data_IF_508113743734
#
_entry.id   IF_508113743734
#
_cell.length_a   1.000
_cell.length_b   1.000
_cell.length_c   1.000
_cell.angle_alpha   90.00
_cell.angle_beta   90.00
_cell.angle_gamma   90.00
#
_symmetry.space_group_name_H-M   'P 1'
#
loop_
_entity.id
_entity.type
_entity.pdbx_description
1 polymer ?
#
# COMPACT_ATOMS: atom_id res chain seq x y z
N UNK A 1 -4.20 -2.41 21.78
CA UNK A 1 -3.33 -2.08 22.63
C UNK A 1 -2.63 -0.55 21.73
N UNK A 2 -2.35 -0.03 23.02
CA UNK A 2 -1.95 1.59 22.32
C UNK A 2 -0.43 1.74 22.32
N UNK A 3 -0.09 2.01 20.85
CA UNK A 3 1.72 1.71 21.06
C UNK A 3 2.19 3.17 21.72
N UNK A 4 3.22 3.01 22.55
CA UNK A 4 3.52 2.98 23.66
C UNK A 4 4.15 5.01 23.52
N UNK A 5 3.87 5.93 23.55
CA UNK A 5 4.31 7.50 23.34
C UNK A 5 5.70 7.69 23.47
N UNK A 6 6.52 6.23 24.09
CA UNK A 6 7.96 6.36 23.72
C UNK A 6 8.61 6.26 22.27
N UNK A 7 7.98 5.76 21.57
CA UNK A 7 8.53 5.07 20.07
C UNK A 7 8.16 7.05 19.25
N UNK A 8 7.18 7.38 19.54
CA UNK A 8 7.00 8.67 18.93
C UNK A 8 8.08 10.27 19.21
N UNK A 9 8.14 9.77 20.62
CA UNK A 9 9.23 10.79 20.94
C UNK A 9 11.02 10.72 20.41
N UNK A 10 11.09 9.40 20.49
CA UNK A 10 12.07 8.79 19.82
C UNK A 10 12.22 9.53 18.28
N UNK A 11 11.20 8.92 17.77
CA UNK A 11 11.07 9.47 15.86
C UNK A 11 11.11 10.85 16.40
N UNK A 12 10.64 12.10 16.95
CA UNK A 12 10.53 13.04 16.88
C UNK A 12 12.05 13.37 17.79
N UNK A 13 12.60 13.26 18.22
CA UNK A 13 14.18 13.25 18.50
C UNK A 13 15.25 13.23 17.33
N UNK A 14 15.29 11.86 16.26
CA UNK A 14 15.70 11.56 15.39
C UNK A 14 15.68 12.40 14.05
N UNK A 15 14.21 12.70 14.25
CA UNK A 15 14.01 14.06 12.76
C UNK A 15 14.92 15.19 13.54
N UNK A 16 14.58 15.66 14.30
CA UNK A 16 15.13 17.01 15.18
C UNK A 16 16.71 16.42 14.43
N UNK A 17 17.27 15.94 15.16
CA UNK A 17 19.18 15.70 14.80
C UNK A 17 19.60 15.49 13.18
N UNK A 18 18.80 14.84 12.63
CA UNK A 18 18.67 14.54 11.43
C UNK A 18 18.42 16.39 10.25
N UNK A 19 17.35 16.98 10.78
CA UNK A 19 17.54 17.83 10.60
C UNK A 19 18.58 19.50 10.64
N UNK A 20 19.06 18.75 11.55
CA UNK A 20 20.58 19.51 12.03
C UNK A 20 21.87 19.13 11.23
N UNK A 21 21.75 17.89 10.33
CA UNK A 21 22.65 17.56 9.68
C UNK A 21 23.12 16.01 9.96
N UNK A 22 22.92 15.35 11.30
CA UNK A 22 23.40 14.55 11.75
C UNK A 22 22.91 13.34 10.63
N UNK A 23 24.26 12.63 10.21
CA UNK A 23 23.87 11.46 9.38
C UNK A 23 23.44 10.09 9.87
N UNK A 24 24.11 9.49 11.07
CA UNK A 24 23.76 8.92 11.91
C UNK A 24 22.39 8.71 12.11
N UNK A 25 21.83 10.08 12.53
CA UNK A 25 20.02 9.91 12.96
C UNK A 25 19.31 9.93 11.84
N UNK A 26 20.06 10.22 10.88
CA UNK A 26 19.44 10.37 9.43
C UNK A 26 19.17 8.91 8.92
N UNK A 27 20.42 8.15 9.48
CA UNK A 27 20.17 6.55 8.59
C UNK A 27 19.43 5.51 9.63
N UNK A 28 19.30 6.08 11.00
CA UNK A 28 18.88 5.60 12.00
C UNK A 28 16.72 5.57 11.65
N UNK A 29 16.61 7.22 11.16
CA UNK A 29 15.45 7.48 10.69
C UNK A 29 15.15 6.32 9.44
N UNK A 30 15.96 6.25 8.53
CA UNK A 30 15.33 5.61 7.29
C UNK A 30 15.80 4.25 8.08
N UNK A 31 16.35 3.80 8.50
CA UNK A 31 16.74 2.08 8.59
C UNK A 31 15.07 1.35 9.53
N UNK A 32 14.25 2.20 10.66
CA UNK A 32 13.46 2.43 11.38
C UNK A 32 11.86 2.54 10.41
N UNK A 33 11.78 3.42 9.37
CA UNK A 33 10.80 3.70 8.67
C UNK A 33 10.98 2.89 7.46
N UNK A 34 11.89 2.05 6.57
CA UNK A 34 11.99 1.34 5.90
C UNK A 34 11.27 0.38 5.43
N UNK A 35 10.57 -0.49 6.55
CA UNK A 35 10.10 -1.66 6.67
C UNK A 35 8.14 -1.11 6.64
N UNK A 36 8.30 0.28 7.25
CA UNK A 36 6.69 0.69 7.26
C UNK A 36 6.44 0.84 5.85
N UNK A 37 7.24 1.80 4.88
CA UNK A 37 7.11 2.12 3.55
C UNK A 37 7.11 1.25 2.36
N UNK A 38 7.76 -0.32 2.78
CA UNK A 38 7.64 -0.91 2.03
C UNK A 38 6.35 -2.29 1.89
N UNK A 39 6.01 -2.12 3.25
CA UNK A 39 4.36 -2.66 3.64
C UNK A 39 3.26 -2.07 2.98
N UNK A 40 3.68 -0.57 2.93
CA UNK A 40 2.50 0.11 2.48
C UNK A 40 2.50 0.07 0.95
N UNK A 41 3.54 0.23 0.26
CA UNK A 41 3.94 0.62 -1.20
C UNK A 41 3.69 -1.27 -2.13
N UNK A 42 4.47 -2.10 -0.98
CA UNK A 42 3.91 -3.48 -1.45
C UNK A 42 2.55 -4.00 -1.59
N UNK A 43 1.78 -3.52 -0.55
CA UNK A 43 0.35 -4.12 -0.19
C UNK A 43 -0.98 -3.74 -1.28
N UNK A 44 -0.15 -1.85 -1.54
CA UNK A 44 -1.03 -1.12 -2.27
C UNK A 44 -0.94 -1.81 -3.95
N UNK A 45 0.60 -1.50 -4.36
CA UNK A 45 0.54 -1.98 -5.63
C UNK A 45 0.57 -4.13 -6.16
N UNK A 46 0.39 -4.56 -4.73
CA UNK A 46 0.32 -5.98 -4.85
C UNK A 46 1.11 -6.62 -6.23
N UNK A 47 2.37 -6.91 -6.37
CA UNK A 47 3.01 -7.35 -7.47
C UNK A 47 3.59 -6.57 -8.78
N UNK A 48 3.35 -4.99 -8.27
CA UNK A 48 3.42 -4.21 -9.65
C UNK A 48 5.18 -4.30 -10.05
N UNK A 49 5.79 -4.33 -10.97
CA UNK A 49 6.94 -4.58 -11.17
C UNK A 49 8.26 -3.15 -10.93
N UNK A 50 7.53 -1.91 -10.81
CA UNK A 50 8.07 -0.79 -10.19
C UNK A 50 7.74 -0.98 -8.67
N UNK A 51 7.70 -1.59 -7.72
CA UNK A 51 7.23 -1.51 -6.28
C UNK A 51 8.74 -1.02 -5.68
N UNK A 52 9.46 -2.05 -5.79
CA UNK A 52 11.04 -1.29 -5.32
C UNK A 52 11.38 0.04 -5.74
N UNK A 53 11.32 0.14 -6.99
CA UNK A 53 11.36 2.27 -7.30
C UNK A 53 10.57 2.63 -6.37
N UNK A 54 9.46 2.95 -6.43
CA UNK A 54 8.68 2.98 -5.45
C UNK A 54 9.03 3.61 -4.12
N UNK A 55 9.29 2.28 -3.75
CA UNK A 55 9.84 2.37 -2.15
C UNK A 55 10.94 2.94 -2.06
N UNK A 56 11.92 2.95 -3.32
CA UNK A 56 13.29 3.85 -3.18
C UNK A 56 12.75 5.43 -3.34
N UNK A 57 12.22 5.58 -4.12
CA UNK A 57 11.57 7.30 -4.38
C UNK A 57 10.82 7.49 -3.00
N UNK A 58 10.03 7.10 -2.79
CA UNK A 58 9.56 7.39 -1.30
C UNK A 58 10.15 7.69 -0.42
N UNK A 59 11.46 6.43 -0.22
CA UNK A 59 12.66 7.31 1.03
C UNK A 59 13.58 8.11 0.30
N UNK A 60 13.70 8.55 -0.93
CA UNK A 60 14.19 9.77 -1.34
C UNK A 60 13.41 11.23 -1.05
N UNK A 61 12.18 11.21 -1.28
CA UNK A 61 11.31 11.90 -1.21
C UNK A 61 11.15 12.46 0.28
N UNK A 62 11.21 11.44 1.05
CA UNK A 62 11.58 11.40 2.73
C UNK A 62 13.07 12.15 3.16
N UNK A 63 14.14 11.60 2.64
CA UNK A 63 15.01 12.24 2.80
C UNK A 63 15.29 13.82 2.68
N UNK A 64 15.33 14.09 1.44
CA UNK A 64 15.06 15.55 0.86
C UNK A 64 13.94 16.67 1.26
N UNK A 65 12.66 16.03 1.98
CA UNK A 65 11.90 16.53 2.11
C UNK A 65 12.15 16.86 3.66
N UNK A 66 12.48 16.07 4.50
CA UNK A 66 13.07 16.25 5.61
C UNK A 66 13.28 18.03 6.35
N UNK A 67 13.89 18.61 5.85
CA UNK A 67 14.29 19.42 6.41
C UNK A 67 12.91 20.61 6.38
N UNK A 68 11.99 20.18 5.76
CA UNK A 68 10.73 20.79 5.62
C UNK A 68 9.38 20.78 5.79
N UNK A 69 9.74 19.73 6.89
CA UNK A 69 8.93 19.15 8.22
C UNK A 69 9.07 19.91 9.30
N UNK A 70 7.93 20.80 9.43
CA UNK A 70 7.21 21.66 10.81
C UNK A 70 7.65 20.84 12.10
N UNK A 71 6.71 20.16 11.82
CA UNK A 71 6.58 19.31 13.52
C UNK A 71 6.90 17.52 13.40
N UNK A 72 8.54 17.98 13.97
CA UNK A 72 8.85 16.09 14.03
C UNK A 72 7.87 15.18 14.22
N UNK A 73 6.94 15.36 14.98
CA UNK A 73 6.26 14.32 15.90
C UNK A 73 5.21 14.21 14.54
N UNK A 74 4.59 14.53 13.58
CA UNK A 74 4.22 14.26 12.35
C UNK A 74 5.06 13.47 11.37
N UNK A 75 6.24 13.12 11.39
CA UNK A 75 7.01 12.33 10.93
C UNK A 75 6.24 11.32 10.14
N UNK A 76 5.74 10.09 11.47
CA UNK A 76 5.34 9.47 10.73
C UNK A 76 3.81 9.65 9.35
N UNK A 77 3.08 10.50 10.00
CA UNK A 77 2.09 10.62 9.14
C UNK A 77 2.39 11.35 8.16
N UNK A 78 3.48 12.01 8.05
CA UNK A 78 3.94 12.59 6.63
C UNK A 78 4.86 12.01 5.61
N UNK A 79 5.42 10.80 6.26
CA UNK A 79 5.82 9.45 5.43
C UNK A 79 4.85 8.66 5.04
N UNK A 80 3.80 8.39 5.37
CA UNK A 80 2.50 7.57 5.08
C UNK A 80 2.22 8.62 4.22
N UNK A 81 1.56 9.76 3.74
CA UNK A 81 1.73 10.46 2.46
C UNK A 81 1.98 10.41 1.96
N UNK A 82 3.44 10.48 1.93
CA UNK A 82 4.30 10.90 0.59
C UNK A 82 4.53 9.60 -0.16
N UNK A 83 4.17 8.65 0.85
CA UNK A 83 3.98 6.99 0.08
C UNK A 83 3.10 6.76 -0.75
N UNK A 84 1.87 7.25 -0.44
CA UNK A 84 0.22 7.00 -0.89
C UNK A 84 0.72 8.62 -2.33
N UNK A 85 1.18 9.33 -1.89
CA UNK A 85 1.51 9.83 -3.13
C UNK A 85 2.18 9.30 -4.45
N UNK A 86 3.52 8.46 -4.01
CA UNK A 86 4.36 8.09 -4.87
C UNK A 86 3.23 6.71 -5.42
N UNK A 87 2.66 6.21 -4.73
CA UNK A 87 1.64 4.98 -5.35
C UNK A 87 0.71 5.40 -6.27
N UNK A 88 0.22 6.63 -5.81
CA UNK A 88 -0.71 7.29 -7.12
C UNK A 88 -0.19 8.09 -8.14
N UNK A 89 1.18 8.00 -8.35
CA UNK A 89 1.73 8.83 -9.49
C UNK A 89 1.96 7.89 -9.86
N UNK A 90 2.56 6.54 -9.61
CA UNK A 90 3.42 5.26 -10.25
C UNK A 90 1.67 4.76 -11.29
N UNK A 91 0.23 4.59 -10.34
CA UNK A 91 -0.17 3.76 -11.13
C UNK A 91 -1.12 5.00 -12.37
N UNK A 92 -0.61 6.87 -12.47
CA UNK A 92 -1.10 7.40 -13.46
C UNK A 92 -0.30 7.46 -14.13
N UNK A 93 1.13 6.93 -14.29
CA UNK A 93 2.07 7.01 -14.97
C UNK A 93 1.76 5.46 -15.96
N UNK A 94 1.56 4.58 -15.41
CA UNK A 94 0.94 2.98 -15.93
C UNK A 94 -0.40 3.59 -16.38
N UNK A 95 -0.71 4.44 -17.12
CA UNK A 95 -1.71 4.53 -18.47
C UNK A 95 -1.59 3.64 -18.82
N UNK A 96 -3.07 2.22 -19.68
CA UNK A 96 -2.89 1.92 -20.46
C UNK A 96 -3.01 2.05 -21.48
N UNK A 97 -1.96 1.88 -22.50
CA UNK A 97 -1.45 1.80 -23.41
C UNK A 97 -2.37 0.18 -23.91
N UNK A 98 -3.43 0.27 -24.82
CA UNK A 98 -4.16 -0.53 -25.10
C UNK A 98 -3.17 -1.28 -25.50
N UNK A 99 -2.24 -2.55 -25.23
CA UNK A 99 -2.09 -3.80 -26.12
C UNK A 99 -2.38 -4.59 -24.61
N UNK A 100 -3.92 -5.34 -25.39
CA UNK A 100 -4.22 -6.49 -24.72
C UNK A 100 -3.22 -7.82 -24.54
N UNK A 101 -2.44 -7.30 -25.22
CA UNK A 101 -1.69 -8.57 -25.99
C UNK A 101 -0.21 -8.61 -24.35
N UNK A 102 -0.02 -7.68 -24.16
CA UNK A 102 1.21 -7.23 -22.90
C UNK A 102 0.87 -8.08 -21.58
N UNK A 103 -0.41 -8.13 -21.10
CA UNK A 103 -1.17 -8.16 -20.13
C UNK A 103 -1.09 -9.97 -19.41
N UNK A 104 -0.30 -10.47 -20.28
CA UNK A 104 0.17 -12.04 -20.01
C UNK A 104 2.02 -12.22 -19.77
N UNK A 105 2.47 -10.34 -19.25
CA UNK A 105 4.10 -11.03 -18.56
C UNK A 105 3.76 -11.58 -17.97
N UNK A 106 3.63 -12.52 -17.13
CA UNK A 106 4.51 -13.61 -16.68
C UNK A 106 5.11 -12.73 -15.29
N UNK A 107 3.93 -11.87 -14.43
CA UNK A 107 4.82 -10.89 -13.07
C UNK A 107 5.53 -12.09 -12.41
N UNK A 108 6.98 -11.77 -12.50
CA UNK A 108 7.82 -12.25 -11.56
C UNK A 108 7.19 -12.95 -10.60
N UNK A 109 7.29 -14.62 -10.20
CA UNK A 109 6.67 -14.73 -9.03
C UNK A 109 6.88 -14.49 -7.48
N UNK A 110 8.41 -13.99 -7.13
CA UNK A 110 8.90 -13.14 -6.54
C UNK A 110 8.42 -11.50 -6.29
N UNK A 111 7.71 -10.97 -7.34
CA UNK A 111 6.89 -9.85 -7.08
C UNK A 111 5.84 -9.72 -6.63
N UNK A 112 5.18 -10.49 -6.18
CA UNK A 112 3.39 -10.81 -5.70
C UNK A 112 3.89 -10.63 -4.50
N UNK A 113 3.34 -9.40 -3.80
CA UNK A 113 3.59 -9.15 -2.34
C UNK A 113 2.43 -10.07 -1.32
N UNK A 114 1.55 -10.33 -1.84
CA UNK A 114 0.62 -11.26 -1.39
C UNK A 114 1.25 -12.61 -0.94
N UNK A 115 2.28 -13.14 -1.76
CA UNK A 115 2.65 -14.28 -1.92
C UNK A 115 3.89 -14.52 -0.77
N UNK A 116 4.52 -13.45 -1.00
CA UNK A 116 5.84 -12.80 -0.22
C UNK A 116 4.93 -12.79 1.65
N UNK A 117 3.98 -12.48 1.44
CA UNK A 117 3.33 -12.14 2.65
C UNK A 117 3.10 -13.08 3.42
N UNK A 118 2.64 -14.43 2.68
CA UNK A 118 2.42 -15.58 3.32
C UNK A 118 3.58 -16.90 3.61
N UNK A 119 4.52 -16.29 2.53
CA UNK A 119 5.73 -17.52 2.70
C UNK A 119 6.44 -16.67 3.89
N UNK A 120 6.72 -15.71 4.10
CA UNK A 120 7.93 -14.80 4.92
C UNK A 120 6.97 -14.91 6.30
N UNK A 121 5.94 -15.00 6.07
CA UNK A 121 4.85 -14.47 7.59
C UNK A 121 5.13 -15.82 7.71
N UNK A 122 4.82 -17.21 7.32
CA UNK A 122 4.28 -18.53 7.38
C UNK A 122 3.18 -18.93 7.76
N UNK A 123 1.96 -18.26 6.72
CA UNK A 123 0.92 -17.74 7.04
C UNK A 123 0.19 -19.31 6.92
N UNK A 124 -1.13 -19.72 7.58
CA UNK A 124 -1.98 -20.71 7.32
C UNK A 124 -3.03 -20.57 7.55
N UNK A 125 -4.20 -21.02 6.89
CA UNK A 125 -5.35 -21.26 6.87
C UNK A 125 -6.20 -20.14 6.73
N UNK A 126 -7.02 -19.30 7.22
CA UNK A 126 -7.23 -18.21 6.83
C UNK A 126 -6.58 -16.90 7.32
N UNK A 127 -5.58 -16.74 7.32
CA UNK A 127 -4.36 -15.89 7.54
C UNK A 127 -4.24 -15.70 6.30
N UNK A 128 -3.55 -16.92 5.16
CA UNK A 128 -3.44 -17.26 3.72
C UNK A 128 -4.53 -17.00 2.87
N UNK A 129 -5.67 -17.33 3.15
CA UNK A 129 -6.69 -16.74 2.53
C UNK A 129 -7.13 -15.14 2.56
N UNK A 130 -6.84 -15.13 3.49
CA UNK A 130 -7.07 -13.00 3.48
C UNK A 130 -5.84 -12.40 2.57
N UNK A 131 -4.72 -12.67 1.91
CA UNK A 131 -3.56 -12.32 1.51
C UNK A 131 -4.11 -12.56 0.62
N UNK A 132 -4.43 -13.99 0.17
CA UNK A 132 -4.77 -14.47 -1.31
C UNK A 132 -6.52 -13.44 -2.10
N UNK A 133 -7.18 -12.96 -0.75
CA UNK A 133 -8.18 -12.33 -1.39
C UNK A 133 -7.91 -10.79 -1.94
N UNK A 134 -6.65 -10.60 -1.24
CA UNK A 134 -6.11 -8.97 -1.51
C UNK A 134 -5.91 -8.71 -3.40
N UNK A 135 -5.67 -9.98 -3.33
CA UNK A 135 -5.60 -9.76 -4.84
C UNK A 135 -6.95 -9.32 -5.94
N UNK A 136 -8.00 -10.10 -5.38
CA UNK A 136 -9.02 -10.21 -6.38
C UNK A 136 -9.89 -8.07 -5.54
N UNK A 137 -9.35 -7.53 -4.84
CA UNK A 137 -9.70 -6.37 -4.32
C UNK A 137 -9.43 -5.01 -5.71
N UNK A 138 -10.13 -4.59 -5.69
CA UNK A 138 -9.97 -2.77 -6.73
C UNK A 138 -8.38 -2.04 -5.72
N UNK A 139 -7.83 -1.23 -6.75
CA UNK A 139 -6.79 -0.68 -6.21
C UNK A 139 -6.71 0.23 -5.20
N UNK A 140 -8.08 1.05 -5.48
CA UNK A 140 -8.51 1.97 -4.46
C UNK A 140 -8.60 1.32 -2.86
N UNK A 141 -9.33 0.18 -3.39
CA UNK A 141 -9.91 -0.40 -1.94
C UNK A 141 -8.30 -1.10 -1.30
N UNK A 142 -7.32 -1.84 -2.20
CA UNK A 142 -6.31 -2.16 -1.75
C UNK A 142 -5.03 -0.88 -0.79
N UNK A 143 -5.68 0.41 -1.92
CA UNK A 143 -4.92 1.43 -0.96
C UNK A 143 -5.24 1.63 0.40
N UNK A 144 -6.91 1.46 0.23
CA UNK A 144 -7.50 1.19 1.79
C UNK A 144 -6.82 0.22 2.60
N UNK A 145 -6.73 -0.95 2.43
CA UNK A 145 -6.61 -2.02 3.05
C UNK A 145 -5.23 -1.97 3.54
N UNK A 146 -4.35 -1.62 2.78
CA UNK A 146 -2.94 -1.17 3.14
C UNK A 146 -2.78 -0.33 4.28
N UNK A 147 -3.22 0.78 4.60
CA UNK A 147 -3.40 2.02 5.72
C UNK A 147 -4.58 1.88 6.63
N UNK A 148 -5.48 0.48 6.61
CA UNK A 148 -6.29 0.06 7.69
C UNK A 148 -5.74 -1.11 8.02
N UNK A 149 -4.91 -1.95 7.61
CA UNK A 149 -4.10 -3.13 7.88
C UNK A 149 -2.99 -2.15 9.45
N UNK A 150 -2.36 -1.43 8.78
CA UNK A 150 -1.23 -0.53 9.65
C UNK A 150 -1.94 -0.33 10.92
N UNK A 151 -3.28 0.33 10.85
CA UNK A 151 -3.96 0.99 12.12
C UNK A 151 -4.68 -0.16 12.65
N UNK A 152 -4.96 -1.28 12.23
CA UNK A 152 -5.43 -2.59 13.31
C UNK A 152 -4.06 -3.12 14.00
N UNK A 153 -2.67 -3.11 13.30
CA UNK A 153 -1.71 -3.12 14.07
C UNK A 153 -0.99 -2.17 15.33
N UNK A 154 -1.88 -1.21 14.71
CA UNK A 154 -1.23 -0.10 16.23
C UNK A 154 0.01 0.58 15.35
N UNK A 155 0.39 0.60 14.12
CA UNK A 155 1.55 0.84 13.04
C UNK A 155 1.11 2.42 12.37
N UNK A 156 -0.10 3.02 12.30
CA UNK A 156 -0.25 3.99 12.14
C UNK A 156 -1.70 4.29 13.02
N UNK A 157 -2.39 5.82 13.18
CA UNK A 157 -3.59 6.15 14.06
C UNK A 157 -4.23 6.42 12.68
N UNK A 158 -5.51 6.34 13.28
CA UNK A 158 -6.66 6.63 12.51
C UNK A 158 -6.56 8.12 11.26
N UNK A 159 -5.82 8.80 12.81
CA UNK A 159 -5.79 10.19 12.23
C UNK A 159 -4.74 10.36 11.29
N UNK A 160 -3.26 9.43 11.04
CA UNK A 160 -2.65 9.33 9.75
C UNK A 160 -3.23 8.90 8.40
N UNK A 161 -4.32 7.60 8.62
CA UNK A 161 -5.04 6.99 7.89
C UNK A 161 -5.96 8.16 6.91
N UNK A 162 -6.62 8.90 7.54
CA UNK A 162 -7.68 9.98 7.47
C UNK A 162 -6.78 11.17 6.37
N UNK A 163 -5.74 11.62 7.09
CA UNK A 163 -4.78 12.38 5.83
C UNK A 163 -4.41 12.05 5.00
N UNK A 164 -3.44 10.50 5.36
CA UNK A 164 -3.07 10.27 3.94
C UNK A 164 -3.92 9.43 2.59
N UNK A 165 -5.55 9.78 3.16
CA UNK A 165 -6.27 9.79 2.28
C UNK A 165 -7.14 11.36 1.75
N UNK A 166 -6.53 11.46 2.21
CA UNK A 166 -7.22 13.29 1.73
C UNK A 166 -8.89 13.11 2.20
N UNK A 167 -9.14 12.40 3.22
CA UNK A 167 -10.93 12.33 3.56
C UNK A 167 -11.40 13.00 4.43
N UNK A 168 -12.54 13.12 5.01
CA UNK A 168 -13.07 13.42 6.08
C UNK A 168 -12.94 12.23 7.17
N UNK A 169 -12.49 12.13 8.40
CA UNK A 169 -12.65 11.01 9.35
C UNK A 169 -14.34 10.33 8.99
N UNK A 170 -15.71 10.83 8.57
CA UNK A 170 -17.20 10.13 8.30
C UNK A 170 -16.47 9.26 6.71
N UNK A 171 -16.01 9.93 6.01
CA UNK A 171 -15.73 9.17 4.88
C UNK A 171 -15.07 8.19 4.64
N UNK A 172 -14.20 8.48 5.81
CA UNK A 172 -12.92 7.26 5.56
C UNK A 172 -13.61 6.09 6.47
N UNK A 173 -14.40 6.17 7.88
CA UNK A 173 -14.81 5.53 7.67
C UNK A 173 -16.15 4.66 7.04
N UNK A 174 -17.12 5.02 6.16
CA UNK A 174 -17.42 4.73 5.60
C UNK A 174 -16.79 3.89 4.19
N UNK A 175 -15.41 4.03 3.88
CA UNK A 175 -14.98 3.79 2.68
C UNK A 175 -13.96 2.43 3.53
N UNK A 176 -14.23 2.46 4.62
CA UNK A 176 -12.97 1.18 5.42
C UNK A 176 -14.00 -0.21 5.46
N UNK A 177 -15.57 0.02 5.62
CA UNK A 177 -16.36 -0.58 5.93
C UNK A 177 -16.69 -1.24 4.72
N UNK A 178 -17.28 -0.36 3.96
CA UNK A 178 -17.12 -0.74 2.03
C UNK A 178 -16.13 -1.59 1.80
N UNK A 179 -14.75 -1.99 1.94
CA UNK A 179 -13.66 -2.34 1.41
C UNK A 179 -13.90 -3.28 2.53
N UNK A 180 -14.32 -3.99 3.86
CA UNK A 180 -14.00 -4.83 4.56
C UNK A 180 -14.80 -5.87 4.13
N UNK A 181 -16.28 -4.77 3.41
CA UNK A 181 -17.41 -5.97 2.56
C UNK A 181 -16.84 -6.57 1.38
N UNK A 182 -15.94 -5.66 0.76
CA UNK A 182 -15.07 -6.50 -0.19
C UNK A 182 -14.29 -7.63 -0.30
N UNK A 183 -13.48 -7.25 0.54
CA UNK A 183 -12.71 -8.42 1.34
C UNK A 183 -13.59 -9.64 1.92
N UNK A 184 -14.28 -9.53 2.25
CA UNK A 184 -15.51 -10.92 2.80
C UNK A 184 -15.89 -11.50 1.67
N UNK A 185 -16.26 -10.78 0.36
CA UNK A 185 -16.72 -11.41 -0.66
C UNK A 185 -15.33 -11.85 -1.50
N UNK A 186 -14.50 -11.63 -1.89
CA UNK A 186 -13.49 -11.96 -2.11
C UNK A 186 -12.58 -13.11 -1.59
N UNK A 187 -12.79 -12.90 0.18
CA UNK A 187 -12.72 -14.52 0.27
C UNK A 187 -13.50 -15.36 0.40
N UNK A 188 -14.53 -15.20 -0.02
CA UNK A 188 -15.57 -16.12 -0.11
C UNK A 188 -15.20 -16.85 -1.43
N UNK A 189 -15.23 -15.94 -2.29
CA UNK A 189 -14.26 -16.27 -3.69
C UNK A 189 -13.64 -16.91 -3.71
N UNK A 190 -12.28 -16.75 -3.19
CA UNK A 190 -11.15 -17.81 -2.64
C UNK A 190 -11.72 -19.22 -2.56
N UNK A 191 -12.30 -19.27 -1.43
CA UNK A 191 -13.19 -20.40 -0.97
C UNK A 191 -13.96 -21.54 -1.67
N UNK A 192 -14.62 -20.40 -2.42
CA UNK A 192 -15.72 -21.51 -3.39
C UNK A 192 -14.59 -21.77 -5.03
N UNK A 193 -13.23 -21.04 -5.15
CA UNK A 193 -12.69 -21.40 -6.23
C UNK A 193 -11.54 -23.04 -5.82
N UNK A 194 -12.02 -22.72 -4.68
CA UNK A 194 -11.01 -24.06 -3.89
C UNK A 194 -11.58 -25.46 -4.17
N UNK A 195 -12.51 -25.16 -3.82
CA UNK A 195 -13.87 -26.09 -3.72
C UNK A 195 -14.44 -25.82 -5.32
N UNK A 196 -13.91 -25.70 -6.44
CA UNK A 196 -14.99 -25.47 -7.54
C UNK A 196 -15.57 -26.91 -8.04
N UNK A 197 -14.68 -27.63 -7.97
CA UNK A 197 -15.25 -29.25 -7.97
C UNK A 197 -16.02 -29.30 -7.59
N UNK A 198 -16.48 -28.69 -6.73
CA UNK A 198 -17.81 -29.47 -5.38
C UNK A 198 -18.98 -28.79 -6.10
N UNK A 199 -19.15 -28.03 -6.96
CA UNK A 199 -19.91 -27.35 -7.56
C UNK A 199 -20.07 -27.43 -9.19
N UNK A 200 -20.82 -28.06 -9.98
CA UNK A 200 -20.77 -28.47 -11.53
C UNK A 200 -20.86 -26.35 -11.91
N UNK A 201 -21.97 -25.92 -11.32
CA UNK A 201 -22.76 -24.29 -11.87
C UNK A 201 -21.07 -23.37 -11.61
N UNK A 202 -20.21 -23.88 -10.98
CA UNK A 202 -18.75 -22.71 -10.86
C UNK A 202 -18.12 -22.78 -11.76
N UNK A 203 -17.73 -24.58 -11.52
CA UNK A 203 -16.64 -25.25 -12.21
C UNK A 203 -16.99 -24.67 -14.17
N UNK A 204 -18.32 -24.66 -14.58
CA UNK A 204 -18.57 -24.28 -15.58
C UNK A 204 -18.58 -22.49 -16.02
N UNK A 205 -19.44 -21.79 -14.58
CA UNK A 205 -18.92 -20.02 -14.63
C UNK A 205 -17.47 -19.89 -15.17
N UNK A 206 -16.53 -20.39 -13.83
CA UNK A 206 -14.86 -20.54 -14.15
C UNK A 206 -13.82 -20.98 -15.58
N UNK A 207 -14.97 -21.92 -16.49
CA UNK A 207 -14.60 -22.42 -17.48
C UNK A 207 -13.23 -21.45 -18.81
N UNK A 208 -14.38 -19.98 -18.09
CA UNK A 208 -13.54 -19.28 -19.60
C UNK A 208 -12.89 -18.11 -18.54
N UNK A 209 -12.17 -18.68 -17.22
CA UNK A 209 -11.67 -17.62 -16.35
C UNK A 209 -9.92 -18.14 -16.71
N UNK A 210 -9.35 -17.11 -17.41
CA UNK A 210 -7.96 -17.45 -17.29
C UNK A 210 -7.14 -17.26 -16.22
N UNK A 211 -7.82 -17.58 -14.94
CA UNK A 211 -7.08 -17.83 -13.49
C UNK A 211 -6.60 -16.36 -12.64
N UNK A 212 -6.78 -15.44 -13.64
CA UNK A 212 -6.78 -14.01 -13.33
C UNK A 212 -7.37 -13.49 -12.31
N UNK A 213 -6.77 -13.05 -11.09
CA UNK A 213 -8.02 -11.76 -9.88
C UNK A 213 -8.31 -10.94 -10.83
N UNK A 214 -9.48 -10.29 -10.95
CA UNK A 214 -10.39 -9.21 -11.45
C UNK A 214 -11.32 -8.66 -10.69
N UNK A 215 -11.76 -7.69 -10.87
CA UNK A 215 -12.83 -6.85 -10.57
C UNK A 215 -14.07 -7.46 -11.17
N UNK A 216 -14.15 -8.06 -12.73
CA UNK A 216 -15.25 -8.66 -13.14
C UNK A 216 -15.34 -10.02 -12.59
N UNK A 217 -14.28 -10.57 -12.22
CA UNK A 217 -14.55 -12.08 -12.19
C UNK A 217 -14.95 -12.61 -10.71
N UNK A 218 -14.35 -11.40 -9.53
CA UNK A 218 -14.75 -11.15 -8.76
C UNK A 218 -16.17 -11.37 -8.45
N UNK A 219 -16.80 -9.91 -8.82
CA UNK A 219 -18.24 -9.76 -9.06
C UNK A 219 -19.34 -11.13 -9.84
N UNK A 220 -18.54 -11.60 -10.58
CA UNK A 220 -19.56 -13.01 -11.31
C UNK A 220 -19.74 -14.66 -10.56
N UNK A 221 -18.13 -14.56 -9.76
CA UNK A 221 -18.00 -15.68 -9.14
C UNK A 221 -19.00 -15.21 -7.19
N UNK A 222 -18.70 -14.37 -7.11
CA UNK A 222 -19.11 -13.75 -5.52
C UNK A 222 -20.57 -13.51 -6.00
N UNK A 223 -21.49 -13.55 -6.83
CA UNK A 223 -22.89 -13.46 -7.19
C UNK A 223 -23.48 -15.22 -7.06
N UNK A 224 -22.28 -15.97 -7.94
CA UNK A 224 -23.25 -17.50 -8.34
C UNK A 224 -22.87 -17.94 -6.33
N UNK A 225 -21.67 -17.35 -5.91
CA UNK A 225 -21.36 -17.91 -4.15
C UNK A 225 -22.29 -17.80 -3.26
N UNK A 226 -22.89 -16.22 -3.66
CA UNK A 226 -23.97 -16.12 -2.53
C UNK A 226 -25.30 -16.69 -2.80
N UNK A 227 -26.13 -17.06 -4.22
CA UNK A 227 -26.64 -17.43 -4.77
C UNK A 227 -27.28 -19.12 -4.62
N UNK A 228 -25.63 -19.66 -4.63
CA UNK A 228 -25.71 -21.35 -4.62
C UNK A 228 -25.46 -21.75 -3.02
N UNK A 229 -26.48 -22.50 -2.62
CA UNK A 229 -26.15 -22.98 -1.69
C UNK A 229 -25.06 -23.53 -1.09
N UNK A 230 -24.29 -24.28 -2.14
CA UNK A 230 -23.23 -25.30 -2.03
C UNK A 230 -22.25 -24.23 -1.81
N UNK A 231 -22.05 -23.64 -2.86
CA UNK A 231 -20.95 -22.33 -2.57
C UNK A 231 -20.79 -21.16 -1.20
N UNK A 232 -22.15 -20.83 -1.15
CA UNK A 232 -22.69 -20.13 -0.06
C UNK A 232 -22.03 -21.08 1.64
N UNK A 233 -22.22 -21.58 1.62
CA UNK A 233 -21.71 -23.11 2.79
C UNK A 233 -20.94 -22.91 2.59
N UNK A 234 -19.52 -22.56 2.01
CA UNK A 234 -18.58 -21.91 2.15
C UNK A 234 -17.97 -20.78 3.09
N UNK A 235 -18.73 -19.98 3.36
CA UNK A 235 -18.92 -19.17 4.43
C UNK A 235 -18.99 -19.60 5.77
N UNK A 236 -19.39 -20.69 5.84
CA UNK A 236 -19.31 -21.36 7.46
C UNK A 236 -17.75 -21.22 8.41
N UNK A 237 -17.84 -20.63 9.25
CA UNK A 237 -16.48 -20.58 10.01
C UNK A 237 -15.61 -19.07 9.12
N UNK A 238 -16.28 -18.45 8.74
CA UNK A 238 -15.33 -17.36 8.08
C UNK A 238 -15.07 -16.14 9.77
N UNK A 239 -14.14 -16.11 10.29
CA UNK A 239 -13.20 -14.78 10.94
C UNK A 239 -13.23 -13.87 10.36
N UNK A 240 -13.93 -12.62 11.51
CA UNK A 240 -13.64 -11.72 10.45
C UNK A 240 -12.44 -11.01 10.06
N UNK A 241 -12.02 -10.50 8.95
CA UNK A 241 -10.36 -9.84 8.42
C UNK A 241 -9.89 -9.34 9.88
N UNK A 242 -10.22 -8.46 10.54
CA UNK A 242 -9.71 -7.86 11.55
C UNK A 242 -8.97 -8.72 12.51
N UNK A 243 -9.81 -10.12 13.21
CA UNK A 243 -9.19 -10.94 14.35
C UNK A 243 -8.12 -11.82 13.92
N UNK A 244 -7.92 -11.67 12.28
CA UNK A 244 -6.70 -12.26 11.22
C UNK A 244 -5.24 -11.41 11.42
N UNK A 245 -6.03 -10.11 11.13
CA UNK A 245 -4.75 -8.92 11.03
C UNK A 245 -3.75 -9.11 12.11
N UNK A 246 -4.78 -8.45 13.26
CA UNK A 246 -4.38 -8.55 14.55
C UNK A 246 -2.75 -9.45 14.87
N UNK A 247 -1.93 -8.67 15.27
CA UNK A 247 -0.86 -9.68 15.39
C UNK A 247 0.12 -10.20 14.43
N UNK A 248 -0.40 -10.22 13.06
CA UNK A 248 0.52 -9.82 11.23
C UNK A 248 2.06 -9.44 12.09
N UNK A 249 3.22 -9.37 12.16
CA UNK A 249 3.99 -8.83 11.73
C UNK A 249 4.28 -8.23 10.70
N UNK A 250 4.85 -6.61 10.42
CA UNK A 250 5.15 -6.15 8.83
C UNK A 250 6.10 -7.28 7.91
N UNK A 251 5.85 -7.25 7.24
CA UNK A 251 6.86 -7.81 5.92
C UNK A 251 8.63 -7.72 6.21
N UNK A 252 9.56 -8.14 6.65
CA UNK A 252 10.88 -7.45 6.34
C UNK A 252 11.18 -7.04 4.71
N UNK A 253 11.55 -6.10 4.39
CA UNK A 253 11.98 -5.84 3.10
C UNK A 253 13.28 -6.72 2.49
N UNK A 254 13.47 -6.60 1.36
CA UNK A 254 14.22 -7.62 0.49
C UNK A 254 15.50 -7.32 1.31
N UNK A 255 16.48 -7.98 1.93
CA UNK A 255 17.65 -7.98 2.38
C UNK A 255 18.37 -7.77 0.62
N UNK A 256 18.74 -6.16 0.28
CA UNK A 256 19.58 -5.61 -0.81
C UNK A 256 20.72 -6.07 -0.28
N UNK A 257 21.58 -6.37 -0.65
CA UNK A 257 22.99 -7.09 -0.76
C UNK A 257 23.83 -6.02 -0.86
N UNK A 258 24.87 -5.18 -0.20
CA UNK A 258 25.65 -4.53 -0.68
C UNK A 258 25.91 -4.26 -1.84
N UNK A 259 25.54 -3.46 -2.67
CA UNK A 259 25.79 -3.54 -4.49
C UNK A 259 27.03 -3.60 -4.94
N UNK A 260 26.65 -4.63 -5.61
CA UNK A 260 28.44 -5.42 -6.29
C UNK A 260 27.28 -4.00 -7.43
N UNK A 261 28.71 -3.62 -7.66
CA UNK A 261 28.38 -2.58 -9.07
C UNK A 261 28.00 -3.47 -10.47
N UNK A 262 26.91 -3.32 -11.19
CA UNK A 262 26.50 -3.48 -12.39
C UNK A 262 27.72 -3.42 -13.20
N UNK A 263 28.42 -4.31 -13.42
CA UNK A 263 29.43 -4.24 -14.51
C UNK A 263 28.95 -4.06 -16.05
N UNK A 264 28.36 -2.66 -16.38
CA UNK A 264 27.81 -2.18 -17.42
C UNK A 264 29.61 -2.94 -18.44
N UNK A 265 28.35 -4.08 -19.15
CA UNK A 265 29.81 -4.46 -20.09
C UNK A 265 29.96 -3.49 -21.50
N UNK A 266 31.64 -3.06 -21.20
CA UNK A 266 31.74 -2.03 -22.12
C UNK A 266 31.33 -3.06 -23.50
N UNK A 267 30.56 -2.48 -24.16
CA UNK A 267 30.71 -2.91 -25.73
C UNK A 267 31.57 -1.58 -26.01
N UNK A 268 32.31 -2.50 -26.96
CA UNK A 268 33.90 -1.97 -27.74
C UNK A 268 32.45 -1.24 -28.87
N UNK A 269 32.88 0.17 -28.78
CA UNK A 269 32.10 1.00 -30.07
C UNK A 269 33.58 1.83 -30.70
N UNK A 270 33.64 1.50 -31.77
CA UNK A 270 34.31 2.45 -32.43
C UNK A 270 34.11 4.00 -32.95
N UNK A 271 34.91 4.97 -32.85
CA UNK A 271 34.43 6.63 -32.68
C UNK A 271 33.88 6.98 -34.20
N UNK A 272 32.73 7.06 -34.40
CA UNK A 272 31.93 7.97 -35.19
C UNK A 272 31.53 9.41 -34.90
N UNK A 273 32.59 9.96 -35.69
CA UNK A 273 32.55 11.65 -34.92
C UNK A 273 30.91 12.21 -35.74
N UNK A 274 30.42 12.22 -35.29
CA UNK A 274 28.94 13.17 -35.79
C UNK A 274 28.73 14.80 -34.22
N UNK A 275 29.20 15.66 -35.43
CA UNK A 275 29.10 17.20 -34.57
C UNK A 275 27.65 17.75 -34.04
N UNK A 276 28.13 18.22 -32.92
CA UNK A 276 27.63 19.30 -32.42
C UNK A 276 26.12 19.55 -32.77
N UNK A 277 25.27 19.63 -32.31
CA UNK A 277 23.91 20.70 -32.09
C UNK A 277 23.71 20.78 -30.80
N UNK A 278 23.54 22.11 -29.87
CA UNK A 278 23.42 22.43 -28.28
C UNK A 278 21.98 22.81 -28.64
N UNK A 279 20.97 22.02 -28.17
CA UNK A 279 19.56 22.57 -27.61
C UNK A 279 19.41 22.30 -25.86
N UNK A 280 19.56 23.56 -25.55
CA UNK A 280 18.86 23.59 -23.63
C UNK A 280 17.99 23.73 -23.45
N UNK A 281 16.91 22.70 -23.23
CA UNK A 281 15.91 22.37 -22.51
C UNK A 281 16.43 22.30 -21.08
N UNK A 282 15.68 23.75 -20.04
CA UNK A 282 15.61 23.87 -19.08
C UNK A 282 14.03 24.01 -18.56
N UNK A 283 14.17 22.79 -18.05
CA UNK A 283 12.97 22.34 -17.49
C UNK A 283 12.24 23.09 -16.47
N UNK A 284 11.68 24.25 -15.93
CA UNK A 284 11.94 24.80 -15.06
C UNK A 284 10.95 24.12 -14.16
N UNK A 285 11.39 23.12 -12.83
CA UNK A 285 10.35 22.35 -11.87
C UNK A 285 9.73 23.62 -10.65
N UNK A 286 8.73 23.85 -11.01
CA UNK A 286 7.72 24.69 -10.47
C UNK A 286 7.42 23.87 -9.15
N UNK A 287 8.13 23.75 -7.86
CA UNK A 287 7.74 23.49 -5.98
C UNK A 287 6.36 23.79 -6.29
N UNK A 288 5.53 23.39 -6.29
CA UNK A 288 4.31 23.37 -5.53
C UNK A 288 4.18 23.35 -4.31
N UNK A 289 3.83 24.72 -3.60
CA UNK A 289 3.89 24.91 -1.87
C UNK A 289 2.70 23.96 -1.45
N UNK A 290 3.14 23.12 -0.91
CA UNK A 290 2.12 21.96 0.13
C UNK A 290 1.38 22.70 1.49
N UNK A 291 0.40 23.44 0.81
CA UNK A 291 -0.41 24.20 2.33
C UNK A 291 -1.25 23.08 3.01
N UNK A 292 -0.57 22.70 3.93
CA UNK A 292 -1.14 21.33 4.76
C UNK A 292 -2.71 22.25 5.95
N UNK A 293 -3.45 21.56 5.53
CA UNK A 293 -5.05 21.89 6.26
C UNK A 293 -4.78 22.72 7.29
N UNK A 294 -4.83 24.04 6.90
CA UNK A 294 -5.48 24.65 8.24
C UNK A 294 -6.22 24.45 9.35
N UNK A 295 -5.86 24.17 10.62
CA UNK A 295 -7.25 23.61 11.52
C UNK A 295 -7.89 24.81 11.61
N UNK A 296 -9.15 25.11 11.44
CA UNK A 296 -10.27 26.59 12.28
C UNK A 296 -10.11 25.76 13.31
N UNK A 297 -9.39 26.16 14.34
CA UNK A 297 -10.13 26.09 15.82
C UNK A 297 -11.04 27.51 15.92
N UNK A 298 -12.67 26.97 15.90
CA UNK A 298 -13.62 27.32 16.23
C UNK A 298 -13.53 27.58 17.56
N UNK A 299 -13.40 28.68 18.23
CA UNK A 299 -13.39 28.72 19.35
C UNK A 299 -15.21 29.00 19.71
N UNK A 300 -15.86 28.01 20.70
CA UNK A 300 -17.16 27.96 20.96
C UNK A 300 -17.01 28.26 22.11
N UNK A 301 -17.31 30.07 22.50
CA UNK A 301 -18.06 30.61 23.47
C UNK A 301 -18.83 29.76 24.48
N UNK A 302 -18.54 29.33 25.89
CA UNK A 302 -19.94 29.14 26.65
C UNK A 302 -21.14 29.93 26.78
N UNK A 303 -22.62 29.83 26.82
CA UNK A 303 -23.36 30.22 27.44
C UNK A 303 -24.10 29.25 28.06
N UNK A 304 -23.65 29.53 29.33
CA UNK A 304 -24.28 29.37 30.85
C UNK A 304 -25.57 30.02 30.37
N UNK A 305 -26.73 28.82 30.61
CA UNK A 305 -28.05 29.39 31.02
C UNK A 305 -28.55 28.09 32.19
N UNK A 306 -28.63 28.84 33.48
CA UNK A 306 -29.45 28.56 34.24
C UNK A 306 -30.69 27.78 33.90
N UNK A 307 -31.00 26.87 34.48
CA UNK A 307 -32.44 26.12 34.98
C UNK A 307 -32.58 25.79 36.67
N UNK A 308 -33.82 26.63 36.88
CA UNK A 308 -34.24 26.59 38.59
C UNK A 308 -35.38 25.51 38.38
#
# INVERSE_FOLDING_TARGET
MTKTPVSDDRTAWLVERAQRGERAALDELVSEHVQLVYNIVGRALAGHPDTDDVVQETLLQVVRGLGTLRDPASFRSWTVAIAMNQIRRCRRGTQPVQDLASAHSLGDPGADFAELTIVRLGLSDQRREVAEATRWLDPDDRDLLALWWLETAGEISRGDLVAALELSAQHAAVRVQRMKGQLDNARLVVRALRNRTACPTLSALASDWDGAPSALWRKRIGRHARACEACWRQRKGLVPAEGLLVGLAMVPPPRTAPGRPSAHSQGSHSPVSHRASAGRARGKWQATKWSGPRARISGSSAAQRSWA
#
